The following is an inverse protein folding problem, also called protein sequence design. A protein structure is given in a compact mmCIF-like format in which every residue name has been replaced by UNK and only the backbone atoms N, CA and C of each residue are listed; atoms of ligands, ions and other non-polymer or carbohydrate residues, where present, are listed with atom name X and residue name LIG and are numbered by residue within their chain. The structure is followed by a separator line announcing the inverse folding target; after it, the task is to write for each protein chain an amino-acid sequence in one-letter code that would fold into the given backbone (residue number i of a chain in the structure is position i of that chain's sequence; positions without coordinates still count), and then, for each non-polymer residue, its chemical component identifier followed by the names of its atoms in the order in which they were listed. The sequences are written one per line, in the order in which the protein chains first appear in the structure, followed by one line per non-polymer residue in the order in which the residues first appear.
data_IF_755389461536
#
_entry.id   IF_755389461536
#
_cell.length_a   1.000
_cell.length_b   1.000
_cell.length_c   1.000
_cell.angle_alpha   90.00
_cell.angle_beta   90.00
_cell.angle_gamma   90.00
#
_symmetry.space_group_name_H-M   'P 1'
#
loop_
_entity.id
_entity.type
_entity.pdbx_description
1 polymer ?
#
# COMPACT_ATOMS: atom_id res chain seq x y z
N UNK A 1 -21.16 5.93 1.94
CA UNK A 1 -20.09 4.87 1.24
C UNK A 1 -18.76 4.83 1.63
N UNK A 2 -18.05 6.17 1.42
CA UNK A 2 -17.02 6.25 1.43
C UNK A 2 -16.44 7.34 2.13
N UNK A 3 -17.12 7.62 3.26
CA UNK A 3 -16.52 8.75 4.64
C UNK A 3 -15.21 8.17 4.98
N UNK A 4 -14.98 6.93 5.25
CA UNK A 4 -14.09 5.93 6.03
C UNK A 4 -13.05 5.57 5.03
N UNK A 5 -12.64 6.14 4.01
CA UNK A 5 -11.72 5.95 3.08
C UNK A 5 -10.86 6.95 2.93
N UNK A 6 -9.14 6.56 2.63
CA UNK A 6 -8.48 7.07 2.32
C UNK A 6 -8.19 8.01 1.35
N UNK A 7 -7.40 9.27 0.92
CA UNK A 7 -7.75 9.85 0.05
C UNK A 7 -7.01 9.22 -1.19
N UNK A 8 -6.18 8.49 -0.82
CA UNK A 8 -5.70 7.66 -2.35
C UNK A 8 -6.62 6.40 -2.61
N UNK A 9 -7.46 6.23 -2.13
CA UNK A 9 -8.59 4.96 -2.02
C UNK A 9 -9.43 5.62 -2.62
N UNK A 10 -9.90 6.71 -2.41
CA UNK A 10 -11.13 7.46 -3.11
C UNK A 10 -10.60 8.13 -4.62
N UNK A 11 -9.29 8.35 -4.81
CA UNK A 11 -8.73 8.22 -5.92
C UNK A 11 -8.48 7.21 -6.77
N UNK A 12 -8.35 6.15 -6.25
CA UNK A 12 -8.40 4.92 -7.12
C UNK A 12 -9.55 4.37 -7.55
N UNK A 13 -10.79 5.07 -6.99
CA UNK A 13 -12.40 4.70 -7.07
C UNK A 13 -12.58 5.61 -8.02
N UNK A 14 -12.16 6.33 -8.13
CA UNK A 14 -12.82 7.19 -9.37
C UNK A 14 -11.42 7.11 -10.87
N UNK A 15 -10.55 6.80 -10.41
CA UNK A 15 -9.83 6.56 -11.33
C UNK A 15 -10.40 5.26 -11.95
N UNK A 16 -11.21 4.32 -11.40
CA UNK A 16 -11.41 3.02 -12.02
C UNK A 16 -12.75 3.07 -12.69
N UNK A 17 -13.66 4.25 -12.39
CA UNK A 17 -14.61 5.05 -12.98
C UNK A 17 -14.44 5.28 -14.59
N UNK A 18 -12.88 6.14 -14.53
CA UNK A 18 -12.22 6.94 -15.66
C UNK A 18 -11.75 5.74 -16.97
N UNK A 19 -11.12 4.49 -15.80
CA UNK A 19 -10.70 3.23 -16.60
C UNK A 19 -11.97 2.75 -17.43
N UNK A 20 -13.44 2.17 -16.67
CA UNK A 20 -14.47 1.52 -17.21
C UNK A 20 -14.93 2.36 -18.25
N UNK A 21 -15.19 3.42 -18.16
CA UNK A 21 -15.44 4.37 -18.93
C UNK A 21 -14.28 4.90 -20.63
N UNK A 22 -13.52 4.63 -20.29
CA UNK A 22 -12.74 4.54 -21.70
C UNK A 22 -12.74 3.23 -22.19
N UNK A 23 -12.97 2.01 -21.50
CA UNK A 23 -12.95 1.08 -21.84
C UNK A 23 -14.32 0.56 -22.61
N UNK A 24 -14.82 1.52 -22.69
CA UNK A 24 -16.68 1.83 -22.99
C UNK A 24 -17.51 0.53 -22.30
N UNK A 25 -17.20 0.30 -21.09
CA UNK A 25 -17.79 -0.31 -20.11
C UNK A 25 -18.81 0.57 -19.15
N UNK A 26 -20.44 0.13 -19.11
CA UNK A 26 -21.62 0.79 -18.43
C UNK A 26 -21.09 0.57 -16.74
N UNK A 27 -20.73 -0.43 -16.22
CA UNK A 27 -20.53 -1.00 -14.93
C UNK A 27 -19.24 -0.97 -14.72
N UNK A 28 -18.39 -0.53 -13.71
CA UNK A 28 -17.31 -0.32 -13.13
C UNK A 28 -17.07 -1.74 -12.22
N UNK A 29 -15.93 -2.59 -12.42
CA UNK A 29 -15.99 -3.55 -11.78
C UNK A 29 -14.49 -3.95 -11.38
N UNK A 30 -14.19 -4.87 -10.55
CA UNK A 30 -13.00 -5.09 -9.85
C UNK A 30 -11.89 -5.20 -10.84
N UNK A 31 -11.78 -5.54 -11.91
CA UNK A 31 -11.10 -5.21 -13.05
C UNK A 31 -10.46 -4.02 -12.98
N UNK A 32 -11.52 -3.19 -12.94
CA UNK A 32 -11.33 -1.69 -13.77
C UNK A 32 -10.50 -0.93 -11.89
N UNK A 33 -10.90 -1.64 -11.03
CA UNK A 33 -10.48 -1.01 -9.63
C UNK A 33 -8.78 -1.86 -9.80
N UNK A 34 -8.58 -2.99 -9.82
CA UNK A 34 -7.15 -3.87 -10.15
C UNK A 34 -6.14 -2.51 -10.88
N UNK A 35 -6.83 -2.12 -12.19
CA UNK A 35 -6.16 -1.15 -13.06
C UNK A 35 -5.55 0.02 -12.65
N UNK A 36 -6.95 0.40 -11.73
CA UNK A 36 -6.58 1.86 -11.46
C UNK A 36 -5.31 1.60 -10.36
N UNK A 37 -5.40 0.92 -9.08
CA UNK A 37 -4.30 0.48 -8.58
C UNK A 37 -3.19 0.13 -8.83
N UNK A 38 -2.82 -0.35 -9.98
CA UNK A 38 -1.66 -0.57 -10.46
C UNK A 38 -1.42 0.98 -11.18
N UNK A 39 -2.24 1.88 -11.52
CA UNK A 39 -1.56 3.10 -12.50
C UNK A 39 -1.34 3.97 -11.31
N UNK A 40 -1.30 3.62 -10.01
CA UNK A 40 -1.38 4.76 -8.98
C UNK A 40 0.34 4.05 -8.50
N UNK A 41 1.26 4.81 -8.46
CA UNK A 41 2.64 4.55 -7.96
C UNK A 41 3.27 4.28 -6.39
N UNK A 42 1.31 4.65 -5.69
CA UNK A 42 1.86 4.66 -4.34
C UNK A 42 1.47 3.39 -3.76
N UNK A 43 0.80 3.07 -4.54
CA UNK A 43 -0.32 1.65 -4.32
C UNK A 43 0.80 0.35 -3.88
N UNK A 44 0.27 -0.53 -2.95
CA UNK A 44 0.37 -1.90 -2.60
C UNK A 44 0.45 -2.85 -3.63
N UNK A 45 -0.75 -2.28 -4.20
CA UNK A 45 -0.80 -3.31 -5.53
C UNK A 45 -0.18 -3.23 -6.98
N UNK A 46 0.43 -1.85 -7.13
CA UNK A 46 1.50 -1.17 -7.84
C UNK A 46 2.85 -2.16 -7.63
N UNK A 47 3.32 -2.40 -6.38
CA UNK A 47 4.53 -2.47 -5.98
C UNK A 47 4.53 -4.14 -5.82
N UNK A 48 3.76 -4.60 -5.60
CA UNK A 48 3.85 -6.05 -5.18
C UNK A 48 3.70 -6.71 -6.78
N UNK A 49 3.03 -6.08 -7.77
CA UNK A 49 3.08 -6.97 -8.99
C UNK A 49 3.93 -6.01 -10.09
N UNK A 50 4.85 -5.21 -9.51
CA UNK A 50 5.89 -4.76 -10.47
C UNK A 50 6.94 -5.25 -9.79
N UNK A 51 7.48 -6.32 -9.10
CA UNK A 51 8.34 -6.72 -8.07
C UNK A 51 8.41 -8.09 -8.88
N UNK A 52 6.77 -8.69 -9.25
CA UNK A 52 6.89 -9.57 -10.29
C UNK A 52 6.69 -9.94 -11.88
N UNK A 53 7.45 -8.35 -12.19
CA UNK A 53 7.39 -8.20 -13.77
C UNK A 53 5.92 -8.42 -14.43
N UNK A 54 4.38 -7.50 -13.45
CA UNK A 54 3.50 -7.37 -14.28
C UNK A 54 4.16 -5.98 -14.75
N UNK A 55 3.46 -5.72 -16.13
CA UNK A 55 3.02 -4.54 -17.06
C UNK A 55 1.77 -3.88 -16.46
N UNK A 56 1.32 -2.85 -16.88
CA UNK A 56 0.09 -2.06 -16.74
C UNK A 56 -0.54 -2.67 -18.08
N UNK A 57 0.15 -2.93 -19.38
CA UNK A 57 -0.35 -3.81 -20.35
C UNK A 57 -0.80 -5.18 -20.41
N UNK A 58 0.47 -5.91 -19.81
CA UNK A 58 0.01 -7.65 -19.28
C UNK A 58 -1.40 -7.56 -18.50
N UNK A 59 -1.87 -7.07 -17.73
CA UNK A 59 -3.01 -6.73 -17.12
C UNK A 59 -3.89 -5.77 -17.79
N UNK A 60 -3.93 -4.93 -18.65
CA UNK A 60 -5.07 -4.75 -20.06
C UNK A 60 -5.28 -5.69 -20.78
N UNK A 61 -4.21 -6.10 -21.42
CA UNK A 61 -4.36 -7.65 -22.46
C UNK A 61 -5.47 -8.57 -21.21
N UNK A 62 -4.88 -9.31 -19.87
CA UNK A 62 -5.86 -10.12 -19.68
C UNK A 62 -7.19 -9.94 -19.54
N UNK A 63 -7.69 -8.23 -18.70
CA UNK A 63 -8.73 -7.81 -18.95
C UNK A 63 -9.56 -7.71 -19.97
N UNK A 64 -9.26 -7.15 -20.92
CA UNK A 64 -9.88 -7.38 -22.54
C UNK A 64 -9.76 -8.59 -23.14
N UNK A 65 -9.50 -9.41 -22.63
CA UNK A 65 -9.36 -10.90 -23.32
C UNK A 65 -10.35 -11.71 -22.54
N UNK A 66 -11.15 -11.24 -21.29
CA UNK A 66 -11.55 -11.68 -20.57
C UNK A 66 -13.61 -11.51 -21.00
N UNK A 67 -14.22 -12.67 -21.05
CA UNK A 67 -15.63 -12.57 -21.35
C UNK A 67 -16.29 -12.64 -20.36
N UNK A 68 -16.75 -11.19 -19.34
CA UNK A 68 -17.22 -11.25 -17.88
C UNK A 68 -19.17 -11.08 -18.40
N UNK A 69 -19.38 -11.91 -17.64
CA UNK A 69 -20.89 -12.09 -17.53
C UNK A 69 -21.58 -11.89 -16.60
N UNK A 70 -21.75 -10.86 -16.74
CA UNK A 70 -22.74 -9.55 -15.51
C UNK A 70 -24.35 -10.27 -15.24
N UNK A 71 -24.47 -11.35 -14.42
CA UNK A 71 -26.11 -11.33 -13.98
C UNK A 71 -26.55 -10.36 -13.37
N UNK A 72 -27.69 -10.40 -13.72
CA UNK A 72 -28.65 -9.62 -12.02
C UNK A 72 -28.21 -8.24 -11.94
N UNK A 73 -27.59 -7.78 -12.68
CA UNK A 73 -27.07 -6.45 -12.31
C UNK A 73 -28.28 -5.61 -13.30
N UNK A 74 -28.93 -4.19 -12.42
CA UNK A 74 -29.25 -3.01 -12.93
C UNK A 74 -28.94 -2.19 -14.25
N UNK A 75 -29.41 -1.73 -14.60
CA UNK A 75 -29.58 -0.91 -15.80
C UNK A 75 -28.47 0.38 -15.15
N UNK A 76 -29.18 0.75 -13.77
CA UNK A 76 -28.68 1.91 -13.18
C UNK A 76 -28.02 2.06 -12.39
N UNK A 77 -27.20 0.82 -12.07
CA UNK A 77 -26.52 0.70 -11.12
C UNK A 77 -24.62 1.33 -12.01
N UNK A 78 -23.67 1.93 -11.10
CA UNK A 78 -22.98 2.15 -11.51
C UNK A 78 -21.46 1.38 -11.43
N UNK A 79 -21.89 0.48 -10.23
CA UNK A 79 -20.64 -0.55 -9.58
C UNK A 79 -21.19 -2.17 -10.02
N UNK A 80 -20.78 -2.48 -10.01
CA UNK A 80 -21.34 -4.09 -10.32
C UNK A 80 -21.35 -4.40 -8.43
N UNK A 81 -21.65 -5.70 -8.28
CA UNK A 81 -22.14 -6.16 -7.49
C UNK A 81 -20.76 -6.82 -6.58
N UNK A 82 -19.75 -7.47 -7.05
CA UNK A 82 -18.78 -7.64 -6.73
C UNK A 82 -18.05 -6.40 -6.52
N UNK A 83 -18.03 -5.21 -7.17
CA UNK A 83 -17.31 -4.17 -6.31
C UNK A 83 -17.73 -3.80 -5.19
N UNK A 84 -19.14 -3.41 -5.09
CA UNK A 84 -19.84 -3.05 -3.86
C UNK A 84 -19.18 -4.13 -2.56
N UNK A 85 -19.61 -5.44 -3.21
CA UNK A 85 -18.94 -6.36 -1.70
C UNK A 85 -17.56 -5.89 -1.83
N UNK A 86 -16.51 -6.07 -2.50
CA UNK A 86 -15.11 -6.12 -1.98
C UNK A 86 -15.01 -4.64 -1.20
N UNK A 87 -15.54 -3.30 -1.73
CA UNK A 87 -15.51 -2.07 -0.76
C UNK A 87 -16.39 -1.99 0.55
N UNK A 88 -17.38 -2.96 0.66
CA UNK A 88 -17.93 -3.27 1.86
C UNK A 88 -16.89 -4.21 3.17
N UNK A 89 -16.20 -4.95 2.23
CA UNK A 89 -14.98 -6.53 3.15
C UNK A 89 -14.42 -5.54 3.19
N UNK A 90 -13.76 -4.33 2.49
CA UNK A 90 -12.68 -3.48 2.76
C UNK A 90 -12.89 -2.79 4.22
N UNK A 91 -14.06 -2.36 3.96
CA UNK A 91 -14.24 -1.42 5.31
C UNK A 91 -14.20 -2.44 6.33
N UNK A 92 -15.17 -3.33 6.41
CA UNK A 92 -15.03 -4.36 7.39
C UNK A 92 -13.58 -4.66 8.14
N UNK A 93 -12.84 -5.00 7.25
CA UNK A 93 -11.36 -5.25 7.44
C UNK A 93 -10.51 -4.56 8.18
N UNK A 94 -10.60 -2.88 7.45
CA UNK A 94 -9.59 -1.75 7.93
C UNK A 94 -10.59 -1.49 9.85
N UNK A 95 -12.11 -1.90 10.25
CA UNK A 95 -12.55 -2.12 11.29
C UNK A 95 -11.96 -2.77 12.36
N UNK A 96 -11.99 -4.08 11.64
CA UNK A 96 -11.34 -5.34 12.17
C UNK A 96 -10.37 -4.81 12.10
N UNK A 97 -8.73 -4.26 12.06
CA UNK A 97 -8.04 -4.17 12.40
C UNK A 97 -7.51 -2.55 12.85
N UNK A 98 -8.62 -2.22 13.44
CA UNK A 98 -8.38 -0.87 13.96
C UNK A 98 -7.80 0.22 13.12
N UNK A 99 -8.02 0.29 11.93
CA UNK A 99 -7.40 1.07 11.08
C UNK A 99 -8.27 2.61 11.36
N UNK A 100 -7.41 3.80 11.34
CA UNK A 100 -8.25 5.09 10.93
C UNK A 100 -9.21 5.36 9.90
N UNK A 101 -8.50 4.71 8.74
CA UNK A 101 -8.89 4.76 7.14
C UNK A 101 -8.93 3.09 6.33
N UNK A 102 -9.79 3.52 5.33
CA UNK A 102 -9.69 2.25 4.75
C UNK A 102 -8.82 2.72 3.86
N UNK A 103 -7.37 2.00 3.66
CA UNK A 103 -6.54 2.68 2.23
C UNK A 103 -6.35 0.43 1.83
N UNK A 104 -6.08 1.36 0.74
CA UNK A 104 -5.56 0.34 -0.41
C UNK A 104 -5.09 -1.19 -0.14
N UNK A 105 -4.01 -1.32 0.60
CA UNK A 105 -3.90 -2.73 1.06
C UNK A 105 -5.13 -3.31 1.47
N UNK A 106 -6.15 -2.72 1.84
CA UNK A 106 -7.45 -3.40 2.66
C UNK A 106 -8.24 -4.06 1.74
N UNK A 107 -7.95 -3.11 0.57
CA UNK A 107 -9.00 -3.75 -0.72
C UNK A 107 -8.49 -4.17 -1.94
N UNK A 108 -7.14 -4.37 -1.80
CA UNK A 108 -6.33 -5.50 -2.54
C UNK A 108 -6.29 -6.87 -1.61
N UNK A 109 -6.10 -6.72 -0.81
CA UNK A 109 -6.26 -8.04 0.16
C UNK A 109 -7.57 -8.64 0.16
N UNK A 110 -8.84 -7.77 0.11
CA UNK A 110 -10.60 -8.45 0.41
C UNK A 110 -9.93 -9.02 -1.68
N UNK A 111 -9.55 -8.24 -2.45
CA UNK A 111 -9.86 -8.83 -3.75
C UNK A 111 -8.86 -9.98 -4.30
N UNK A 112 -7.88 -10.09 -3.51
CA UNK A 112 -7.23 -12.09 -3.41
C UNK A 112 -7.71 -12.66 -2.44
N UNK A 113 -9.03 -12.05 -1.90
CA UNK A 113 -9.60 -13.46 -0.80
C UNK A 113 -10.72 -13.77 -1.67
N UNK A 114 -11.54 -12.78 -2.18
CA UNK A 114 -12.73 -12.91 -3.01
C UNK A 114 -12.61 -13.80 -4.42
N UNK A 115 -12.54 -15.09 -4.30
CA UNK A 115 -11.62 -15.77 -5.78
C UNK A 115 -13.00 -15.66 -6.62
N UNK A 116 -13.61 -15.14 -6.75
CA UNK A 116 -15.41 -14.89 -7.91
C UNK A 116 -15.13 -13.44 -8.22
N UNK A 117 -14.24 -12.86 -7.75
CA UNK A 117 -13.99 -11.75 -8.80
C UNK A 117 -13.09 -11.44 -9.44
N UNK A 118 -13.54 -10.54 -10.52
CA UNK A 118 -12.42 -10.38 -11.63
C UNK A 118 -11.27 -10.32 -11.74
N UNK A 119 -10.77 -9.02 -10.81
CA UNK A 119 -9.76 -9.00 -10.60
C UNK A 119 -9.05 -10.24 -9.86
N UNK A 120 -9.28 -11.13 -8.94
CA UNK A 120 -8.52 -12.64 -9.12
C UNK A 120 -8.47 -13.28 -9.97
N UNK A 121 -9.70 -13.74 -10.83
CA UNK A 121 -9.21 -14.06 -11.96
C UNK A 121 -8.36 -13.82 -13.10
N UNK A 122 -7.98 -12.39 -13.16
CA UNK A 122 -7.09 -11.74 -13.51
C UNK A 122 -5.73 -11.96 -13.03
N UNK A 123 -5.74 -12.45 -11.82
CA UNK A 123 -3.98 -12.52 -10.80
C UNK A 123 -3.47 -13.36 -11.39
N UNK A 124 -4.58 -14.54 -11.21
CA UNK A 124 -4.53 -15.95 -11.52
C UNK A 124 -4.18 -16.31 -13.12
N UNK A 125 -5.06 -15.70 -14.05
CA UNK A 125 -4.42 -15.94 -15.39
C UNK A 125 -3.02 -15.35 -15.67
N UNK A 126 -2.85 -14.58 -14.90
CA UNK A 126 -1.02 -13.55 -15.05
C UNK A 126 -0.42 -14.92 -14.18
N UNK A 127 -0.28 -15.87 -13.87
CA UNK A 127 0.52 -16.42 -13.07
C UNK A 127 1.14 -16.86 -11.69
N UNK A 128 -0.02 -15.35 -10.77
CA UNK A 128 1.09 -15.43 -9.69
C UNK A 128 0.32 -15.79 -8.41
N UNK A 129 0.90 -16.00 -7.86
CA UNK A 129 0.72 -17.08 -6.35
C UNK A 129 -0.07 -16.23 -5.89
N UNK A 130 -1.57 -16.21 -5.77
CA UNK A 130 -2.27 -15.47 -4.97
C UNK A 130 -1.84 -15.72 -2.93
N UNK A 131 -1.94 -16.70 -2.78
CA UNK A 131 -1.07 -17.23 -1.53
C UNK A 131 0.14 -16.22 -1.25
N UNK A 132 1.20 -16.15 -1.76
CA UNK A 132 2.11 -15.02 -1.66
C UNK A 132 1.77 -13.86 -1.24
N UNK A 133 0.44 -13.19 -2.70
CA UNK A 133 0.71 -11.62 -2.67
C UNK A 133 -0.37 -11.38 -1.20
N UNK A 134 -1.09 -12.41 -0.75
CA UNK A 134 -1.77 -12.62 0.60
C UNK A 134 -0.60 -12.46 1.78
N UNK A 135 -0.25 -13.19 2.12
CA UNK A 135 0.81 -13.34 2.85
C UNK A 135 2.32 -12.01 2.60
N UNK A 136 2.21 -11.14 2.07
CA UNK A 136 3.32 -10.19 1.63
C UNK A 136 2.13 -8.84 2.13
N UNK A 137 0.48 -8.74 2.05
CA UNK A 137 0.03 -7.76 2.64
C UNK A 137 -0.24 -7.83 4.14
N UNK A 138 -0.29 -9.45 4.57
CA UNK A 138 -0.61 -9.52 5.73
C UNK A 138 0.79 -9.49 6.81
N UNK A 139 2.11 -9.02 5.93
CA UNK A 139 3.29 -8.74 6.76
C UNK A 139 2.99 -7.44 7.08
N UNK A 140 2.04 -7.01 6.04
CA UNK A 140 2.06 -4.94 6.38
C UNK A 140 1.40 -4.88 7.62
N UNK A 141 -0.18 -5.78 7.15
CA UNK A 141 -0.94 -5.54 8.56
C UNK A 141 -0.23 -5.85 9.80
N UNK A 142 0.61 -6.65 10.05
CA UNK A 142 1.39 -6.79 11.07
C UNK A 142 2.23 -6.21 11.60
N UNK A 143 3.06 -5.80 10.68
CA UNK A 143 4.12 -4.32 10.92
C UNK A 143 3.45 -3.05 11.44
N UNK A 144 2.11 -2.78 11.10
CA UNK A 144 1.50 -1.61 11.87
C UNK A 144 0.55 -2.13 12.87
N UNK A 145 0.38 -3.13 13.68
CA UNK A 145 0.17 -3.37 14.76
C UNK A 145 0.96 -3.91 16.08
N UNK A 146 2.33 -3.35 15.34
CA UNK A 146 3.78 -4.05 16.61
C UNK A 146 3.56 -2.69 16.92
N UNK A 147 3.15 -2.45 18.01
CA UNK A 147 3.02 -1.47 18.90
C UNK A 147 3.86 -1.93 20.31
N UNK A 148 5.06 -1.80 20.22
CA UNK A 148 6.46 -1.82 21.57
C UNK A 148 7.65 -1.22 21.12
N UNK A 149 7.14 -0.15 21.85
CA UNK A 149 7.59 1.43 22.48
C UNK A 149 9.51 0.29 23.16
N UNK A 150 10.49 0.13 22.33
CA UNK A 150 11.36 -0.39 22.93
C UNK A 150 12.11 1.25 23.86
N UNK A 151 12.07 1.26 24.73
CA UNK A 151 12.72 2.70 25.40
C UNK A 151 14.35 2.15 24.95
N UNK A 152 14.98 2.58 23.99
CA UNK A 152 16.63 2.26 23.75
C UNK A 152 17.26 3.49 24.29
N UNK A 153 18.06 3.10 26.09
CA UNK A 153 18.72 4.37 26.25
C UNK A 153 20.22 3.92 25.91
N UNK A 154 20.58 4.50 24.91
CA UNK A 154 21.82 4.62 23.97
C UNK A 154 22.07 6.10 23.79
N UNK A 155 23.34 6.42 24.53
CA UNK A 155 23.54 8.41 24.27
C UNK A 155 23.79 8.57 22.86
N UNK A 156 24.35 7.09 21.86
CA UNK A 156 24.43 7.94 20.46
C UNK A 156 23.48 7.63 19.49
N UNK A 157 22.23 7.18 20.02
CA UNK A 157 20.39 6.86 19.73
C UNK A 157 19.89 8.21 19.88
N UNK A 158 19.56 9.14 18.73
CA UNK A 158 18.48 9.82 18.60
C UNK A 158 17.19 9.71 18.17
N UNK A 159 16.22 10.11 19.04
CA UNK A 159 14.93 9.23 19.21
C UNK A 159 14.06 10.65 17.79
N UNK A 160 13.90 9.90 16.94
CA UNK A 160 13.46 10.98 15.46
C UNK A 160 11.78 10.56 16.12
N UNK A 161 10.82 9.81 16.42
CA UNK A 161 10.07 9.96 16.73
C UNK A 161 9.37 10.78 17.67
N UNK A 162 9.88 11.74 18.90
CA UNK A 162 9.95 12.78 19.78
C UNK A 162 10.14 13.68 19.30
N UNK A 163 11.03 14.02 18.23
CA UNK A 163 11.51 15.15 17.91
C UNK A 163 10.20 16.30 17.19
N UNK A 164 9.86 16.94 17.68
CA UNK A 164 8.62 18.15 17.47
C UNK A 164 8.49 18.89 16.08
N UNK A 165 9.82 18.32 15.14
CA UNK A 165 10.17 19.10 13.58
C UNK A 165 9.50 18.46 13.01
N UNK A 166 8.49 18.38 12.69
CA UNK A 166 7.24 17.95 11.34
C UNK A 166 7.74 19.11 10.75
N UNK A 167 8.52 19.51 9.90
CA UNK A 167 8.89 20.05 8.57
C UNK A 167 7.40 19.64 7.95
N UNK A 168 6.80 20.31 7.24
CA UNK A 168 5.62 20.18 5.80
C UNK A 168 6.34 19.44 4.94
N UNK A 169 6.15 18.03 4.89
CA UNK A 169 6.83 16.82 4.26
C UNK A 169 6.00 17.18 3.36
N UNK A 170 6.46 17.80 1.67
CA UNK A 170 5.77 17.76 0.86
C UNK A 170 6.02 16.71 -0.12
N UNK A 171 5.37 15.84 -0.37
CA UNK A 171 5.23 14.94 -1.76
C UNK A 171 5.63 14.22 -2.16
N UNK A 172 6.21 13.24 -1.20
CA UNK A 172 7.33 12.23 -1.23
C UNK A 172 6.95 10.79 -1.05
N UNK A 173 5.29 10.93 -0.95
CA UNK A 173 4.14 9.53 -0.40
C UNK A 173 4.90 8.48 -1.10
N UNK A 174 5.34 8.18 -2.17
CA UNK A 174 5.72 6.87 -2.89
C UNK A 174 6.82 5.95 -2.42
N UNK A 175 7.58 7.26 -1.83
CA UNK A 175 8.98 7.21 -1.10
C UNK A 175 8.65 6.17 -0.02
N UNK A 176 7.85 6.97 0.95
CA UNK A 176 7.59 6.43 2.22
C UNK A 176 6.63 5.19 1.85
N UNK A 177 5.81 4.84 0.93
CA UNK A 177 4.95 4.12 0.45
C UNK A 177 5.63 2.28 0.43
N UNK A 178 7.07 3.10 -0.24
CA UNK A 178 8.32 2.13 -0.67
C UNK A 178 9.14 1.07 1.07
N UNK A 179 9.27 2.67 1.36
CA UNK A 179 10.14 2.75 2.34
C UNK A 179 9.28 1.21 3.73
N UNK A 180 8.28 1.56 3.79
CA UNK A 180 6.80 0.57 4.94
C UNK A 180 6.73 -0.71 4.33
N UNK A 181 7.21 -0.41 2.90
CA UNK A 181 6.82 -2.38 2.42
C UNK A 181 8.07 -2.69 2.30
N UNK A 182 9.15 -2.15 2.17
CA UNK A 182 10.50 -2.41 2.35
C UNK A 182 10.53 -3.79 3.84
N UNK A 183 10.51 -2.76 4.82
CA UNK A 183 10.59 -2.61 6.04
C UNK A 183 9.53 -3.81 6.78
N UNK A 184 8.20 -3.81 6.55
CA UNK A 184 7.69 -4.68 6.24
C UNK A 184 7.67 -6.36 6.09
N UNK A 185 8.67 -6.41 5.61
CA UNK A 185 9.41 -7.95 5.07
C UNK A 185 10.11 -8.51 5.63
N UNK A 186 9.59 -9.81 6.01
CA UNK A 186 10.16 -10.72 6.66
C UNK A 186 11.98 -11.01 6.27
N UNK A 187 12.38 -10.74 5.43
CA UNK A 187 13.79 -11.03 4.72
C UNK A 187 14.00 -9.81 4.08
N UNK A 188 15.38 -9.09 3.71
CA UNK A 188 15.72 -8.32 3.11
C UNK A 188 14.91 -6.77 3.26
N UNK A 189 14.75 -6.73 4.94
CA UNK A 189 14.10 -5.38 4.88
C UNK A 189 14.76 -4.59 5.58
N UNK A 190 15.95 -4.19 4.66
CA UNK A 190 16.89 -2.82 5.24
C UNK A 190 16.99 -2.08 3.84
N UNK A 191 15.85 -0.37 3.82
CA UNK A 191 15.84 -0.04 2.35
C UNK A 191 17.11 0.89 2.51
N UNK A 192 17.77 1.05 1.15
CA UNK A 192 18.77 1.83 0.83
C UNK A 192 17.93 3.01 0.46
N UNK A 193 18.32 4.12 0.63
CA UNK A 193 17.91 5.70 -0.31
C UNK A 193 19.23 5.87 -0.41
N UNK A 194 19.29 6.07 -1.97
CA UNK A 194 20.52 6.71 -3.22
C UNK A 194 19.74 7.43 -3.41
N UNK A 195 21.13 8.77 -3.67
CA UNK A 195 20.44 10.01 -4.14
C UNK A 195 22.56 10.93 -3.61
N UNK A 196 21.88 12.32 -4.76
CA UNK A 196 22.93 13.26 -4.76
C UNK A 196 22.50 13.59 -3.16
N UNK A 197 24.29 14.56 -2.34
CA UNK A 197 23.94 14.87 -1.48
C UNK A 197 22.63 16.67 -1.56
N UNK A 198 22.08 16.59 -0.69
CA UNK A 198 21.18 17.72 -0.58
C UNK A 198 19.78 17.36 -1.17
N UNK A 199 19.40 16.19 -1.85
CA UNK A 199 18.25 15.66 -2.41
C UNK A 199 16.65 15.36 -1.50
N UNK A 200 17.16 15.43 0.10
CA UNK A 200 16.66 15.07 0.91
C UNK A 200 16.15 13.67 1.31
N UNK A 201 17.03 13.04 1.24
CA UNK A 201 16.96 11.83 2.01
C UNK A 201 16.92 11.59 3.40
N UNK A 202 16.96 12.09 3.97
CA UNK A 202 17.29 12.73 5.92
C UNK A 202 15.82 12.99 6.14
N UNK A 203 15.61 14.07 5.47
CA UNK A 203 13.96 14.34 5.37
C UNK A 203 12.54 13.45 5.21
N UNK A 204 13.33 12.60 4.04
CA UNK A 204 12.13 10.95 4.11
C UNK A 204 11.83 10.66 5.42
N UNK A 205 13.69 10.24 5.93
CA UNK A 205 13.27 9.32 7.18
C UNK A 205 12.51 10.12 8.19
N UNK A 206 13.02 11.45 8.39
CA UNK A 206 12.63 12.52 9.31
C UNK A 206 10.57 12.84 9.23
N UNK A 207 10.59 12.54 8.33
CA UNK A 207 8.74 12.20 7.33
C UNK A 207 7.92 10.90 8.13
N UNK A 208 9.23 10.10 7.81
CA UNK A 208 8.41 9.05 8.17
C UNK A 208 7.82 8.58 9.22
N UNK A 209 8.88 9.08 10.27
CA UNK A 209 8.80 8.79 11.94
C UNK A 209 7.39 9.58 12.42
N UNK A 210 6.94 10.89 11.57
CA UNK A 210 5.93 11.25 11.47
C UNK A 210 4.49 10.57 11.14
N UNK A 211 5.01 9.71 9.89
CA UNK A 211 3.47 9.00 10.18
C UNK A 211 3.44 7.49 10.69
N UNK A 212 4.58 6.78 10.77
CA UNK A 212 5.21 5.48 11.76
C UNK A 212 4.92 5.65 13.18
N UNK A 213 3.20 5.95 13.70
CA UNK A 213 3.32 5.99 14.95
C UNK A 213 3.36 5.40 16.18
N UNK A 214 3.37 4.03 15.21
CA UNK A 214 3.79 2.95 16.29
C UNK A 214 5.21 1.92 16.49
N UNK A 215 6.19 2.60 15.44
CA UNK A 215 7.05 2.77 15.35
C UNK A 215 8.59 3.78 15.90
N UNK A 216 9.34 3.40 16.77
CA UNK A 216 10.36 4.18 16.94
C UNK A 216 11.49 4.13 16.11
N UNK A 217 11.39 5.34 15.31
CA UNK A 217 12.63 5.45 14.56
C UNK A 217 13.99 6.26 15.11
N UNK A 218 15.25 5.32 15.07
CA UNK A 218 15.91 6.16 15.77
C UNK A 218 17.22 6.56 14.90
N UNK A 219 18.03 7.73 14.83
CA UNK A 219 19.30 7.70 13.95
C UNK A 219 20.35 7.60 14.94
N UNK A 220 21.55 7.11 14.31
CA UNK A 220 22.13 6.46 15.10
C UNK A 220 23.48 7.48 14.76
N UNK A 221 23.76 8.11 15.71
CA UNK A 221 25.16 9.35 15.59
C UNK A 221 26.68 8.38 15.78
N UNK A 222 26.99 8.05 14.28
CA UNK A 222 28.21 7.43 14.07
C UNK A 222 29.22 8.22 15.09
N UNK A 223 29.44 9.63 14.80
CA UNK A 223 30.55 10.43 15.51
C UNK A 223 30.37 9.85 17.48
N UNK A 224 29.29 10.25 17.85
CA UNK A 224 29.23 9.50 19.59
C UNK A 224 29.57 8.31 19.97
N UNK A 225 28.95 7.59 18.84
CA UNK A 225 29.27 5.99 18.91
C UNK A 225 30.89 5.74 18.69
N UNK A 226 31.38 6.69 17.65
CA UNK A 226 32.83 5.63 17.99
C UNK A 226 33.52 6.42 18.96
N UNK A 227 33.05 7.63 19.35
CA UNK A 227 33.49 8.59 20.66
C UNK A 227 33.78 7.73 21.70
N UNK A 228 32.05 7.25 22.09
CA UNK A 228 31.65 5.93 23.51
C UNK A 228 32.39 4.98 23.67
N UNK A 229 32.74 4.55 22.21
CA UNK A 229 33.70 3.10 22.25
C UNK A 229 35.49 3.01 22.62
N UNK A 230 35.48 4.71 22.16
CA UNK A 230 37.47 4.61 22.54
C UNK A 230 37.47 4.81 23.99
N UNK A 231 36.33 5.06 25.01
CA UNK A 231 36.42 4.97 26.41
C UNK A 231 35.96 3.86 27.36
N UNK A 232 35.81 2.69 26.56
CA UNK A 232 35.58 1.41 27.22
C UNK A 232 36.60 0.55 27.03
#
# INVERSE_FOLDING_TARGET
MFETFSTSALEMIDKALRIAKSLGKKLVGTEHLLLAMYQVEESICHFLLEEKDITYEKLLEVVNGLVILRKNESKEDTYSKKFQEVILYAQRLSEDLESEYVYDEHIFYVMLKEYDTVAYVVLEKLGLDIEELKRDIEEIFSFDEAKEKENIPYPFLINLSTSQKIHPFVLRNNYIEKIKYILSKKQKNNPLLIGNAGVGKTAIVEGLSGILKDVSIYQLDLGSFVAGAKYR
#
